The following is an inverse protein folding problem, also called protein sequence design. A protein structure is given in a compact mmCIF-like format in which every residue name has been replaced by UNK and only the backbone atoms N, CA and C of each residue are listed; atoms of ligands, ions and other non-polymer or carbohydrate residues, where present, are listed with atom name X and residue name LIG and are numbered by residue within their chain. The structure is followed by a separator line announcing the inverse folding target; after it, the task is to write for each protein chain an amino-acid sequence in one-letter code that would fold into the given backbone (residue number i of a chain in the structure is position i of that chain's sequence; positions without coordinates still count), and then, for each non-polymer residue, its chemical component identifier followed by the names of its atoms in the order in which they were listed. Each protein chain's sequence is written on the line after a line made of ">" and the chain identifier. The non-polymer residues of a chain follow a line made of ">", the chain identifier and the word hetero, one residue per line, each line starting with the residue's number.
data_IF_858785702051
#
_entry.id   IF_858785702051
#
_cell.length_a   1.000
_cell.length_b   1.000
_cell.length_c   1.000
_cell.angle_alpha   90.00
_cell.angle_beta   90.00
_cell.angle_gamma   90.00
#
_symmetry.space_group_name_H-M   'P 1'
#
loop_
_entity.id
_entity.type
_entity.pdbx_description
1 polymer ?
#
# COMPACT_ATOMS: atom_id res chain seq x y z
N UNK A 1 -40.14 -19.95 6.54
CA UNK A 1 -39.09 -19.42 7.21
C UNK A 1 -37.94 -18.85 6.28
N UNK A 2 -37.91 -17.76 6.56
CA UNK A 2 -36.62 -16.67 5.95
C UNK A 2 -35.65 -16.62 6.91
N UNK A 3 -34.52 -17.21 7.26
CA UNK A 3 -33.50 -16.93 7.94
C UNK A 3 -32.75 -16.30 7.26
N UNK A 4 -32.51 -14.63 6.98
CA UNK A 4 -31.43 -14.02 6.26
C UNK A 4 -30.21 -13.33 7.74
N UNK A 5 -29.58 -14.49 7.67
CA UNK A 5 -28.07 -14.08 8.22
C UNK A 5 -27.63 -12.90 7.98
N UNK A 6 -28.14 -11.66 8.78
CA UNK A 6 -27.17 -10.08 8.48
C UNK A 6 -26.38 -10.71 9.55
N UNK A 7 -25.13 -11.05 9.29
CA UNK A 7 -23.83 -10.92 10.02
C UNK A 7 -23.68 -9.25 9.63
N UNK A 8 -23.71 -8.20 10.45
CA UNK A 8 -23.11 -7.04 10.72
C UNK A 8 -21.40 -7.36 11.10
N UNK A 9 -20.40 -6.88 9.74
CA UNK A 9 -19.23 -6.62 9.74
C UNK A 9 -19.34 -5.43 10.54
N UNK A 10 -19.24 -4.96 11.52
CA UNK A 10 -19.24 -3.10 12.21
C UNK A 10 -17.61 -3.07 11.96
N UNK A 11 -17.41 -1.95 10.65
CA UNK A 11 -15.98 -1.45 10.17
C UNK A 11 -15.98 -0.59 11.61
N UNK A 12 -15.07 -0.89 12.31
CA UNK A 12 -14.14 0.27 13.21
C UNK A 12 -13.93 1.00 11.93
N UNK A 13 -13.60 2.38 11.63
CA UNK A 13 -12.91 3.08 10.82
C UNK A 13 -12.18 4.05 12.13
N UNK A 14 -11.35 3.67 12.96
CA UNK A 14 -10.08 4.09 13.66
C UNK A 14 -9.58 5.65 13.07
N UNK A 15 -9.35 5.73 11.78
CA UNK A 15 -8.38 7.24 11.38
C UNK A 15 -8.82 7.50 10.03
N UNK A 16 -8.85 8.43 10.03
CA UNK A 16 -9.04 9.45 8.52
C UNK A 16 -7.68 10.59 8.80
N UNK A 17 -6.80 9.77 8.26
CA UNK A 17 -5.45 10.83 8.59
C UNK A 17 -5.16 10.47 6.98
N UNK A 18 -4.35 12.11 6.31
CA UNK A 18 -4.20 12.32 4.70
C UNK A 18 -2.75 11.98 5.08
N UNK A 19 -2.03 11.13 4.33
CA UNK A 19 -0.79 11.05 4.22
C UNK A 19 -0.13 11.75 3.13
N UNK A 20 1.04 12.87 2.98
CA UNK A 20 1.51 13.21 2.13
C UNK A 20 2.72 12.68 2.03
N UNK A 21 3.51 12.38 0.56
CA UNK A 21 4.92 12.05 0.61
C UNK A 21 5.00 12.78 -0.19
N UNK A 22 6.62 13.48 -0.69
CA UNK A 22 7.62 13.96 -0.89
C UNK A 22 8.90 14.01 -1.39
N UNK A 23 8.62 12.88 -2.85
CA UNK A 23 9.90 12.14 -3.31
C UNK A 23 11.06 13.25 -3.37
N UNK A 24 12.40 12.73 -2.87
CA UNK A 24 14.07 13.27 -3.07
C UNK A 24 14.39 12.11 -4.06
N UNK A 25 15.39 12.89 -4.72
CA UNK A 25 14.98 13.90 -5.81
C UNK A 25 13.72 13.90 -6.18
N UNK A 26 12.79 14.94 -6.16
CA UNK A 26 11.71 15.69 -6.67
C UNK A 26 10.96 14.48 -7.92
N UNK A 27 11.91 14.65 -8.63
CA UNK A 27 11.65 13.88 -10.18
C UNK A 27 13.04 12.84 -10.40
N UNK A 28 12.00 12.12 -10.93
CA UNK A 28 13.00 10.91 -11.94
C UNK A 28 12.95 10.79 -13.23
N UNK A 29 13.82 11.33 -14.15
CA UNK A 29 13.18 11.46 -15.43
C UNK A 29 14.12 10.80 -16.40
N UNK A 30 12.58 9.71 -17.24
CA UNK A 30 13.07 9.09 -18.34
C UNK A 30 12.91 8.86 -19.61
N UNK A 31 13.07 8.54 -20.22
CA UNK A 31 12.84 9.12 -22.15
C UNK A 31 11.70 7.76 -22.16
N UNK A 32 11.00 7.88 -22.95
CA UNK A 32 9.93 6.96 -23.30
C UNK A 32 10.73 5.75 -24.39
N UNK A 33 10.33 4.63 -23.76
CA UNK A 33 10.38 3.07 -24.50
C UNK A 33 11.80 2.61 -23.83
N UNK A 34 12.82 3.50 -22.37
CA UNK A 34 13.22 2.60 -22.07
C UNK A 34 12.87 2.32 -20.71
N UNK A 35 14.06 1.20 -19.78
CA UNK A 35 13.35 0.56 -18.92
C UNK A 35 13.26 1.64 -17.40
N UNK A 36 12.52 1.28 -16.66
CA UNK A 36 12.57 2.21 -15.17
C UNK A 36 12.87 1.16 -14.19
N UNK A 37 13.28 1.53 -13.16
CA UNK A 37 13.62 0.81 -12.04
C UNK A 37 13.55 1.73 -10.56
N UNK A 38 12.36 1.24 -10.24
CA UNK A 38 12.17 2.31 -8.73
C UNK A 38 12.51 1.07 -7.81
N UNK A 39 13.72 1.43 -7.27
CA UNK A 39 14.21 0.88 -6.23
C UNK A 39 13.85 0.94 -4.69
N UNK A 40 13.22 0.26 -3.71
CA UNK A 40 12.14 -0.09 -2.51
C UNK A 40 13.50 -0.84 -1.60
N UNK A 41 13.94 0.18 -0.64
CA UNK A 41 14.56 -0.44 0.97
C UNK A 41 13.28 -0.28 1.76
N UNK A 42 13.08 -1.96 2.19
CA UNK A 42 12.06 -1.84 3.60
C UNK A 42 12.64 -1.74 4.87
N UNK A 43 13.94 -1.20 5.12
CA UNK A 43 14.44 -1.21 6.09
C UNK A 43 15.16 -2.49 6.77
N UNK A 44 13.95 -2.69 7.18
CA UNK A 44 14.13 -4.70 7.69
C UNK A 44 13.10 -5.89 7.44
N UNK A 45 14.36 -6.71 7.20
CA UNK A 45 13.51 -7.86 6.96
C UNK A 45 12.59 -8.67 7.74
N UNK A 46 11.44 -8.48 6.90
CA UNK A 46 9.86 -8.60 7.35
C UNK A 46 8.90 -9.99 6.54
N UNK A 47 9.82 -10.30 6.03
CA UNK A 47 9.51 -11.33 4.98
C UNK A 47 8.03 -11.20 4.69
N UNK A 48 7.51 -10.68 4.25
CA UNK A 48 6.12 -9.67 3.73
C UNK A 48 6.16 -9.12 2.68
N UNK A 49 5.39 -9.06 1.51
CA UNK A 49 4.88 -8.19 0.38
C UNK A 49 4.68 -6.98 0.09
N UNK A 50 5.33 -6.61 -0.84
CA UNK A 50 5.46 -5.05 -0.85
C UNK A 50 4.39 -5.10 -2.00
N UNK A 51 3.32 -4.39 -1.85
CA UNK A 51 1.95 -3.49 -2.51
C UNK A 51 2.59 -1.98 -3.35
N UNK A 52 2.23 -2.34 -4.56
CA UNK A 52 2.95 -0.81 -5.43
C UNK A 52 1.35 -0.38 -5.86
N UNK A 53 1.36 0.72 -5.23
CA UNK A 53 0.80 1.80 -6.18
C UNK A 53 0.97 2.58 -7.27
N UNK A 54 0.40 3.39 -7.97
CA UNK A 54 0.42 4.31 -9.28
C UNK A 54 -0.55 5.30 -9.18
N UNK A 55 0.09 6.65 -8.53
CA UNK A 55 -1.16 7.84 -8.66
C UNK A 55 -0.09 8.79 -9.67
N UNK A 56 -1.36 9.25 -10.85
CA UNK A 56 -0.67 10.15 -12.03
C UNK A 56 -1.83 11.23 -11.27
N UNK A 57 -0.83 12.62 -11.14
CA UNK A 57 -1.40 13.72 -10.43
C UNK A 57 -2.88 13.87 -11.35
N UNK A 58 -3.79 14.15 -10.43
CA UNK A 58 -4.97 14.47 -10.61
C UNK A 58 -6.12 13.51 -11.10
N UNK A 59 -5.75 11.96 -10.80
CA UNK A 59 -6.03 10.92 -11.24
C UNK A 59 -6.11 10.05 -9.61
N UNK A 60 -7.38 9.28 -9.95
CA UNK A 60 -7.56 8.52 -8.64
C UNK A 60 -6.43 7.33 -8.74
N UNK A 61 -5.53 6.84 -7.24
CA UNK A 61 -4.64 5.62 -7.56
C UNK A 61 -4.82 4.44 -7.44
N UNK A 62 -4.15 3.69 -8.21
CA UNK A 62 -4.53 2.14 -8.75
C UNK A 62 -3.28 1.52 -8.48
N UNK A 63 -3.71 0.15 -7.81
CA UNK A 63 -3.16 -0.34 -7.45
C UNK A 63 -2.38 -1.74 -8.66
N UNK A 64 -1.30 -1.53 -8.62
CA UNK A 64 -0.14 -2.47 -9.61
C UNK A 64 -0.15 -3.62 -9.22
N UNK A 65 0.92 -3.96 -8.49
CA UNK A 65 0.98 -5.57 -7.99
C UNK A 65 1.55 -5.56 -7.01
N UNK A 66 1.64 -6.76 -6.47
CA UNK A 66 1.98 -7.26 -5.05
C UNK A 66 3.27 -8.31 -5.25
N UNK A 67 4.33 -8.70 -4.35
CA UNK A 67 5.56 -9.03 -4.42
C UNK A 67 5.86 -9.46 -2.95
N UNK A 68 6.68 -10.57 -3.12
CA UNK A 68 7.06 -10.87 -2.33
C UNK A 68 8.59 -11.84 -2.09
N UNK A 69 10.14 -11.29 -1.80
CA UNK A 69 11.43 -11.44 -2.43
C UNK A 69 11.62 -12.92 -2.82
N UNK A 70 10.70 -14.07 -2.08
CA UNK A 70 10.94 -15.71 -1.84
C UNK A 70 9.69 -16.21 -3.56
N UNK A 71 9.13 -14.98 -3.93
CA UNK A 71 8.11 -15.45 -5.01
C UNK A 71 9.12 -15.62 -6.19
N UNK A 72 8.23 -16.01 -7.32
CA UNK A 72 8.99 -16.17 -8.78
C UNK A 72 7.92 -15.07 -9.94
N UNK A 73 6.83 -14.76 -9.49
CA UNK A 73 6.46 -13.54 -10.21
C UNK A 73 5.34 -12.89 -9.32
N UNK A 74 5.27 -11.84 -9.66
CA UNK A 74 3.93 -10.92 -8.64
C UNK A 74 2.46 -10.87 -8.94
N UNK A 75 1.70 -10.52 -8.02
CA UNK A 75 0.59 -11.03 -8.45
C UNK A 75 -0.35 -8.81 -8.87
N UNK A 76 -0.37 -9.24 -10.17
CA UNK A 76 -0.95 -8.08 -10.84
C UNK A 76 -2.21 -7.42 -10.14
N UNK A 77 -2.92 -6.15 -10.29
CA UNK A 77 -3.79 -5.59 -10.13
C UNK A 77 -4.82 -5.54 -11.25
N UNK A 78 -6.03 -5.17 -11.35
CA UNK A 78 -6.63 -4.81 -12.30
C UNK A 78 -6.17 -3.93 -13.44
N UNK A 79 -5.80 -4.05 -14.87
CA UNK A 79 -5.11 -3.05 -15.87
C UNK A 79 -3.87 -3.20 -15.61
N UNK A 80 -3.07 -3.85 -14.98
CA UNK A 80 -1.74 -3.61 -14.97
C UNK A 80 -1.12 -6.07 -15.41
N UNK A 81 -0.13 -5.87 -15.99
CA UNK A 81 0.35 -7.12 -16.52
C UNK A 81 1.82 -7.01 -16.74
N UNK A 82 2.65 -8.33 -17.08
CA UNK A 82 4.05 -8.97 -16.51
C UNK A 82 4.12 -8.33 -17.82
N UNK A 83 3.43 -8.16 -19.46
CA UNK A 83 3.78 -7.29 -20.44
C UNK A 83 4.51 -6.21 -20.03
N UNK A 84 4.42 -4.88 -19.44
CA UNK A 84 5.07 -3.95 -19.00
C UNK A 84 5.41 -3.92 -17.73
N UNK A 85 5.29 -4.81 -16.71
CA UNK A 85 5.56 -4.07 -15.38
C UNK A 85 5.97 -5.70 -14.39
N UNK A 86 6.71 -5.53 -13.28
CA UNK A 86 7.73 -5.99 -13.12
C UNK A 86 8.18 -6.15 -11.40
N UNK A 87 8.62 -7.54 -10.43
CA UNK A 87 8.72 -6.91 -9.51
C UNK A 87 10.01 -7.86 -9.46
N UNK A 88 10.75 -7.53 -8.80
CA UNK A 88 12.54 -8.38 -8.43
C UNK A 88 12.62 -8.11 -6.76
N UNK A 89 13.49 -9.04 -6.45
CA UNK A 89 14.43 -8.61 -4.74
C UNK A 89 15.84 -8.84 -5.08
N UNK A 90 16.72 -8.14 -4.46
CA UNK A 90 17.77 -8.47 -4.35
C UNK A 90 18.01 -8.55 -3.17
N UNK A 91 17.38 -8.79 -1.84
CA UNK A 91 18.01 -9.20 -0.73
C UNK A 91 16.53 -9.30 -0.42
N UNK A 92 16.28 -9.56 1.20
CA UNK A 92 14.96 -9.87 1.77
C UNK A 92 13.86 -7.93 2.24
N UNK A 93 15.11 -7.26 1.82
CA UNK A 93 14.60 -6.20 2.34
C UNK A 93 15.17 -4.86 0.81
N UNK A 94 15.96 -5.31 0.01
CA UNK A 94 15.57 -4.75 -1.10
C UNK A 94 14.77 -5.44 -2.56
N UNK A 95 13.94 -4.28 -2.69
CA UNK A 95 13.00 -4.54 -3.57
C UNK A 95 13.10 -3.78 -4.97
N UNK A 96 12.23 -3.97 -6.33
CA UNK A 96 12.83 -2.97 -7.34
C UNK A 96 11.20 -3.41 -7.98
N UNK A 97 10.53 -2.44 -8.33
CA UNK A 97 9.38 -2.09 -9.30
C UNK A 97 9.75 -1.56 -10.56
N UNK A 98 9.86 -2.24 -11.62
CA UNK A 98 10.31 -2.11 -13.23
C UNK A 98 8.94 -2.15 -14.28
N UNK A 99 8.95 -0.58 -14.57
CA UNK A 99 8.53 -0.78 -15.78
C UNK A 99 9.33 -0.76 -16.78
N UNK A 100 9.07 -2.23 -17.61
CA UNK A 100 10.00 -2.49 -18.98
C UNK A 100 10.01 -1.20 -20.53
N UNK A 101 9.01 -1.09 -20.71
CA UNK A 101 9.11 0.10 -21.74
C UNK A 101 8.37 1.32 -20.60
N UNK A 102 8.81 2.28 -20.82
CA UNK A 102 8.20 3.95 -20.46
C UNK A 102 7.19 4.66 -21.14
N UNK A 103 6.18 4.73 -21.03
CA UNK A 103 5.46 5.66 -21.49
C UNK A 103 4.86 6.60 -20.98
N UNK A 104 4.31 7.86 -21.66
CA UNK A 104 3.79 8.91 -21.10
C UNK A 104 2.98 9.09 -19.92
N UNK A 105 2.22 7.78 -19.90
CA UNK A 105 1.56 7.59 -19.43
C UNK A 105 1.10 6.90 -18.04
N UNK A 106 3.13 6.46 -18.04
CA UNK A 106 3.99 6.25 -16.83
C UNK A 106 4.50 7.04 -15.82
N UNK A 107 4.09 8.65 -16.11
CA UNK A 107 4.74 9.76 -15.36
C UNK A 107 3.94 10.15 -14.12
N UNK A 108 4.17 9.29 -13.10
CA UNK A 108 3.46 9.40 -11.72
C UNK A 108 3.94 9.15 -10.72
N UNK A 109 3.55 9.60 -9.78
CA UNK A 109 4.48 8.68 -8.08
C UNK A 109 3.58 7.53 -7.95
N UNK A 110 5.09 6.92 -7.45
CA UNK A 110 4.85 5.56 -7.09
C UNK A 110 4.87 5.12 -5.58
N UNK A 111 4.31 4.52 -5.05
CA UNK A 111 4.59 4.13 -3.17
C UNK A 111 4.02 2.67 -3.09
N UNK A 112 4.27 2.23 -2.13
CA UNK A 112 4.05 0.63 -1.39
C UNK A 112 3.24 1.33 0.04
N UNK A 113 2.54 0.58 -0.04
CA UNK A 113 1.92 0.12 1.63
C UNK A 113 2.43 -0.83 2.61
N UNK A 114 2.67 -0.59 3.68
CA UNK A 114 2.91 -2.17 4.94
C UNK A 114 2.30 -1.92 5.88
N UNK A 115 2.24 -3.00 6.40
CA UNK A 115 1.78 -2.87 8.28
C UNK A 115 2.60 -3.53 9.24
N UNK A 116 2.58 -3.13 10.33
CA UNK A 116 2.93 -3.89 11.57
C UNK A 116 1.89 -3.64 12.83
N UNK A 117 2.05 -4.98 13.49
CA UNK A 117 1.33 -5.25 14.39
C UNK A 117 2.62 -5.89 15.75
N UNK A 118 2.73 -4.80 16.88
CA UNK A 118 3.64 -4.57 17.69
C UNK A 118 5.14 -3.89 17.45
N UNK A 119 5.10 -3.70 15.99
CA UNK A 119 6.57 -3.76 15.09
C UNK A 119 7.13 -4.63 14.57
N UNK A 120 6.11 -5.89 14.59
CA UNK A 120 6.62 -7.42 13.40
C UNK A 120 5.55 -6.98 12.41
N UNK A 121 6.01 -7.09 11.53
CA UNK A 121 5.30 -6.94 10.15
C UNK A 121 4.27 -7.75 9.96
N UNK A 122 3.24 -7.73 9.54
CA UNK A 122 1.79 -8.38 9.12
C UNK A 122 1.92 -8.96 7.46
N UNK A 123 1.30 -9.84 6.40
CA UNK A 123 1.24 -10.06 5.39
C UNK A 123 -0.54 -10.24 4.98
N UNK A 124 -0.79 -10.86 6.17
CA UNK A 124 -2.42 -11.56 6.30
C UNK A 124 -3.65 -10.44 6.45
N UNK A 125 -4.54 -10.80 6.03
CA UNK A 125 -5.94 -9.76 6.08
C UNK A 125 -5.76 -8.11 5.59
N UNK A 126 -4.76 -7.88 4.97
CA UNK A 126 -4.13 -6.69 4.32
C UNK A 126 -5.51 -6.52 3.17
N UNK A 127 -6.38 -5.65 3.07
CA UNK A 127 -7.13 -5.27 1.76
C UNK A 127 -6.50 -3.56 1.74
N UNK A 128 -7.07 -3.06 0.19
CA UNK A 128 -7.13 -1.69 0.40
C UNK A 128 -8.77 -1.38 -0.08
N UNK A 129 -9.15 -0.14 0.06
CA UNK A 129 -10.14 0.31 -1.13
C UNK A 129 -9.68 0.54 -2.37
N UNK A 130 -11.04 0.87 -3.08
CA UNK A 130 -10.83 1.83 -4.21
C UNK A 130 -10.46 2.82 -3.89
N UNK A 131 -9.98 3.72 -5.05
CA UNK A 131 -9.87 5.37 -4.83
C UNK A 131 -11.39 6.16 -4.82
N UNK A 132 -11.21 6.57 -3.83
CA UNK A 132 -12.23 7.48 -3.66
C UNK A 132 -12.24 8.93 -4.06
N UNK A 133 -12.84 9.72 -4.29
CA UNK A 133 -12.89 11.03 -5.11
C UNK A 133 -13.60 11.88 -3.58
N UNK A 134 -12.89 12.36 -3.19
CA UNK A 134 -13.46 13.11 -2.07
C UNK A 134 -13.91 14.89 -2.57
N UNK A 135 -14.67 15.22 -1.37
CA UNK A 135 -15.70 16.57 -2.11
C UNK A 135 -14.63 17.97 -2.51
N UNK A 136 -13.48 17.81 -2.40
CA UNK A 136 -12.49 18.78 -2.67
C UNK A 136 -11.77 18.49 -4.00
N UNK A 137 -12.11 17.45 -4.71
CA UNK A 137 -11.93 17.27 -5.79
C UNK A 137 -10.12 16.21 -5.47
N UNK A 138 -10.52 15.35 -4.62
CA UNK A 138 -8.47 14.86 -4.19
C UNK A 138 -9.32 13.78 -3.76
N UNK A 139 -8.32 12.71 -4.10
CA UNK A 139 -8.44 11.12 -4.18
C UNK A 139 -7.94 10.64 -3.01
N UNK A 140 -8.65 9.75 -2.28
CA UNK A 140 -8.14 8.99 -1.10
C UNK A 140 -7.82 7.80 -1.27
N UNK A 141 -7.00 6.61 -0.97
CA UNK A 141 -6.79 5.22 -0.97
C UNK A 141 -6.62 4.96 0.47
N UNK A 142 -7.63 4.24 1.05
CA UNK A 142 -7.10 3.44 2.24
C UNK A 142 -6.69 2.09 2.38
N UNK A 143 -5.74 1.73 3.37
CA UNK A 143 -5.39 0.40 3.44
C UNK A 143 -6.00 0.24 4.81
N UNK A 144 -6.28 -1.52 4.69
CA UNK A 144 -6.83 -1.97 6.06
C UNK A 144 -6.27 -3.07 6.55
N UNK A 145 -5.91 -3.02 7.81
CA UNK A 145 -5.70 -4.68 8.59
C UNK A 145 -6.73 -5.47 9.35
N UNK A 146 -6.83 -6.40 8.63
CA UNK A 146 -7.77 -7.21 9.87
C UNK A 146 -7.24 -8.08 10.75
N UNK A 147 -7.43 -7.52 12.01
CA UNK A 147 -6.84 -7.88 13.12
C UNK A 147 -7.73 -8.70 14.22
N UNK A 148 -7.20 -9.37 14.77
CA UNK A 148 -7.87 -10.47 16.19
C UNK A 148 -8.48 -9.59 16.94
N UNK A 149 -9.28 -9.88 17.58
CA UNK A 149 -10.28 -8.85 18.30
C UNK A 149 -9.87 -8.96 19.79
N UNK A 150 -9.13 -9.89 20.13
CA UNK A 150 -8.66 -10.54 21.56
C UNK A 150 -7.11 -9.75 21.19
N UNK A 151 -5.94 -9.28 20.40
CA UNK A 151 -4.84 -8.29 20.08
C UNK A 151 -5.41 -6.76 20.02
N UNK A 152 -6.57 -6.74 20.06
CA UNK A 152 -6.93 -5.66 19.70
C UNK A 152 -7.64 -5.15 21.04
N UNK A 153 -8.25 -6.30 21.98
CA UNK A 153 -8.39 -5.45 23.24
C UNK A 153 -7.35 -5.32 24.23
N UNK A 154 -6.40 -5.90 23.38
CA UNK A 154 -5.35 -5.88 24.70
C UNK A 154 -4.46 -4.25 24.52
N UNK A 155 -5.14 -3.41 23.29
CA UNK A 155 -4.80 -2.25 23.09
C UNK A 155 -3.28 -2.44 22.11
N UNK A 156 -3.26 -2.96 21.59
CA UNK A 156 -1.90 -3.40 20.88
C UNK A 156 -1.72 -2.52 19.66
N UNK A 157 -0.58 -1.86 19.77
CA UNK A 157 -0.65 -1.16 18.35
C UNK A 157 -0.31 -1.56 17.40
N UNK A 158 -0.60 -1.46 16.14
CA UNK A 158 -0.72 -1.72 15.07
C UNK A 158 -0.35 -0.14 13.95
N UNK A 159 0.60 -0.11 13.20
CA UNK A 159 1.05 0.92 11.83
C UNK A 159 1.37 0.43 10.48
N UNK A 160 0.28 1.44 10.29
CA UNK A 160 0.22 1.46 8.71
C UNK A 160 1.71 2.79 8.18
N UNK A 161 2.35 1.81 7.54
CA UNK A 161 3.74 2.77 6.80
C UNK A 161 3.34 2.74 5.26
N UNK A 162 3.27 3.75 4.51
CA UNK A 162 3.68 4.35 3.61
C UNK A 162 5.01 4.93 3.18
N UNK A 163 4.89 4.28 1.62
CA UNK A 163 6.61 4.48 1.41
C UNK A 163 6.53 5.32 -0.02
N UNK A 164 7.34 5.82 -0.50
CA UNK A 164 7.95 6.78 -1.71
C UNK A 164 8.78 7.03 -1.92
N UNK A 165 10.10 6.04 -2.66
CA UNK A 165 11.18 6.10 -2.96
C UNK A 165 12.13 6.06 -1.51
N UNK A 166 12.79 6.90 -1.19
CA UNK A 166 13.34 7.07 -0.10
C UNK A 166 12.91 7.39 1.73
N UNK A 167 11.64 7.80 1.26
CA UNK A 167 10.75 8.59 2.17
C UNK A 167 9.85 7.77 3.23
N UNK A 168 9.58 7.96 3.78
CA UNK A 168 8.35 6.76 4.98
C UNK A 168 7.67 7.55 5.55
N UNK A 169 6.36 7.22 5.47
CA UNK A 169 5.83 7.96 6.64
C UNK A 169 4.07 6.79 7.47
N UNK A 170 4.39 7.03 8.79
CA UNK A 170 3.42 6.10 9.25
C UNK A 170 2.73 6.51 10.43
N UNK A 171 1.58 5.87 10.28
CA UNK A 171 0.11 6.04 11.05
C UNK A 171 0.08 5.05 12.29
N UNK A 172 0.01 5.20 13.49
CA UNK A 172 -0.17 4.02 14.35
C UNK A 172 -1.53 4.07 14.84
N UNK A 173 -2.07 3.36 15.05
CA UNK A 173 -3.35 2.85 15.26
C UNK A 173 -3.21 1.71 16.64
N UNK A 174 -4.42 2.35 17.69
CA UNK A 174 -4.60 1.21 19.00
C UNK A 174 -5.82 1.46 19.53
N UNK A 175 -6.71 0.50 19.96
CA UNK A 175 -7.89 0.68 20.32
C UNK A 175 -7.87 2.09 20.97
N UNK A 176 -6.92 2.66 22.33
CA UNK A 176 -7.49 3.66 22.79
C UNK A 176 -7.57 5.02 22.39
N UNK A 177 -7.23 4.91 21.30
CA UNK A 177 -6.67 5.92 20.38
C UNK A 177 -7.77 6.23 18.99
N UNK A 178 -8.71 5.01 19.36
CA UNK A 178 -9.99 5.29 18.15
C UNK A 178 -11.35 5.71 18.61
N UNK A 179 -11.76 6.67 18.46
CA UNK A 179 -13.13 7.77 18.95
C UNK A 179 -14.11 6.42 19.24
N UNK A 180 -14.45 6.26 20.06
CA UNK A 180 -15.59 5.19 20.83
C UNK A 180 -17.00 5.44 20.24
N UNK A 181 -17.51 4.75 19.25
CA UNK A 181 -18.67 4.83 18.26
C UNK A 181 -20.01 5.45 19.57
N UNK A 182 -20.47 6.58 19.04
CA UNK A 182 -21.82 7.66 19.86
C UNK A 182 -22.75 6.74 19.02
#
# INVERSE_FOLDING_TARGET
>A
MLGTLCTLITALTCVDAVIVLTQTPAVHTVSTGREVVLNCNVERDFSNYVSWYKQVPGEAPQYVLRFHHSSSSPDFGSGFSSDRFNSKASSTIDYQFIIKQAEAGDSAQYYYVSWLSAGSPVSSGISSSTAAQQPDKTFKISSYLSVQTSDWNMDKVYTCKVTQGSQTSEQNIKKSECPAEQ
#
